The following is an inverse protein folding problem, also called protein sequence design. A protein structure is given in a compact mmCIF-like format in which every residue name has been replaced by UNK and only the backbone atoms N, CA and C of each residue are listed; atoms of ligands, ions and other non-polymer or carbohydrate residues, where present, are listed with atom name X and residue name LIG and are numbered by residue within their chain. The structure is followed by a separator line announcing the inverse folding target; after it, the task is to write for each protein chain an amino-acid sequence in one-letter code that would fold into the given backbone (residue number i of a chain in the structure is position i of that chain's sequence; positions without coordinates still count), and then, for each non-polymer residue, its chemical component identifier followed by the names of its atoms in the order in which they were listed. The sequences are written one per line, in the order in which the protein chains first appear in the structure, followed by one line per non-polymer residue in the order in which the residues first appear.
data_IF_217497248191
#
_entry.id   IF_217497248191
#
_cell.length_a   1.000
_cell.length_b   1.000
_cell.length_c   1.000
_cell.angle_alpha   90.00
_cell.angle_beta   90.00
_cell.angle_gamma   90.00
#
_symmetry.space_group_name_H-M   'P 1'
#
loop_
_entity.id
_entity.type
_entity.pdbx_description
1 polymer ?
#
# COMPACT_ATOMS: atom_id res chain seq x y z
N UNK A 1 22.13 -11.44 23.06
CA UNK A 1 21.20 -11.96 22.23
C UNK A 1 20.73 -11.17 21.32
N UNK A 2 20.56 -11.76 20.09
CA UNK A 2 19.44 -10.76 18.72
C UNK A 2 18.13 -11.65 19.69
N UNK A 3 17.49 -10.35 20.00
CA UNK A 3 15.95 -10.50 20.65
C UNK A 3 15.12 -10.00 18.96
N UNK A 4 15.46 -11.84 18.67
CA UNK A 4 14.33 -11.60 17.14
C UNK A 4 12.76 -11.82 18.22
N UNK A 5 11.72 -10.96 17.35
CA UNK A 5 10.36 -10.72 18.33
C UNK A 5 9.83 -12.23 18.25
N UNK A 6 8.92 -12.53 18.64
CA UNK A 6 8.59 -14.42 19.12
C UNK A 6 7.37 -14.44 17.64
N UNK A 7 7.09 -15.24 17.77
CA UNK A 7 5.79 -15.83 16.89
C UNK A 7 4.71 -15.28 16.45
N UNK A 8 3.98 -15.15 18.64
CA UNK A 8 3.54 -14.50 18.17
C UNK A 8 3.14 -12.92 18.41
N UNK A 9 3.72 -12.42 18.53
CA UNK A 9 4.85 -10.85 18.30
C UNK A 9 4.07 -10.61 16.58
N UNK A 10 5.19 -11.40 16.15
CA UNK A 10 4.92 -11.53 14.23
C UNK A 10 3.63 -11.65 13.69
N UNK A 11 2.98 -12.39 14.39
CA UNK A 11 1.42 -12.23 14.10
C UNK A 11 0.63 -11.62 14.86
N UNK A 12 1.54 -10.72 15.95
CA UNK A 12 0.60 -9.10 16.19
C UNK A 12 0.61 -8.37 15.07
N UNK A 13 1.81 -8.08 14.49
CA UNK A 13 2.52 -7.13 13.53
C UNK A 13 1.57 -7.32 12.04
N UNK A 14 1.55 -8.67 11.63
CA UNK A 14 1.02 -9.22 10.81
C UNK A 14 -0.84 -8.39 11.07
N UNK A 15 -1.28 -8.69 11.92
CA UNK A 15 -2.42 -8.52 11.85
C UNK A 15 -2.79 -6.95 12.25
N UNK A 16 -1.86 -6.37 12.55
CA UNK A 16 -2.30 -4.48 13.04
C UNK A 16 -1.71 -4.01 11.88
N UNK A 17 -1.08 -4.63 10.99
CA UNK A 17 -0.86 -4.14 9.53
C UNK A 17 -2.15 -4.04 8.29
N UNK A 18 -2.26 -5.29 8.83
CA UNK A 18 -3.37 -6.00 7.87
C UNK A 18 -4.83 -4.62 8.09
N UNK A 19 -4.62 -4.69 9.10
CA UNK A 19 -6.13 -3.69 9.41
C UNK A 19 -5.78 -2.35 9.77
N UNK A 20 -5.02 -1.90 9.69
CA UNK A 20 -4.61 -0.75 9.68
C UNK A 20 -4.53 -0.04 8.17
N UNK A 21 -3.37 -0.90 7.73
CA UNK A 21 -3.08 -0.68 6.34
C UNK A 21 -5.07 -1.07 5.05
N UNK A 22 -5.46 -2.26 5.07
CA UNK A 22 -6.71 -2.37 4.75
C UNK A 22 -7.83 -1.46 4.96
N UNK A 23 -8.05 -0.82 5.75
CA UNK A 23 -8.76 0.31 6.24
C UNK A 23 -8.17 1.34 5.61
N UNK A 24 -6.85 1.85 5.31
CA UNK A 24 -6.39 3.08 4.19
C UNK A 24 -6.44 2.74 3.35
N UNK A 25 -6.48 1.57 2.77
CA UNK A 25 -6.94 1.62 0.95
C UNK A 25 -8.25 1.62 0.97
N UNK A 26 -9.72 0.86 1.23
CA UNK A 26 -10.87 1.54 1.76
C UNK A 26 -11.21 2.49 1.91
N UNK A 27 -10.27 3.44 2.19
CA UNK A 27 -10.53 5.23 2.29
C UNK A 27 -9.53 6.10 1.56
N UNK A 28 -8.79 5.32 0.80
CA UNK A 28 -7.93 5.92 -0.35
C UNK A 28 -8.72 5.86 -1.60
N UNK A 29 -9.53 4.96 -1.81
CA UNK A 29 -10.55 4.22 -3.16
C UNK A 29 -11.88 5.26 -3.27
N UNK A 30 -12.27 5.68 -2.01
CA UNK A 30 -13.49 6.66 -1.66
C UNK A 30 -12.69 8.35 -2.05
N UNK A 31 -11.10 8.62 -2.27
CA UNK A 31 -10.76 9.63 -3.22
C UNK A 31 -10.99 10.23 -4.12
N UNK A 32 -11.52 10.90 -4.51
CA UNK A 32 -11.56 11.13 -6.42
C UNK A 32 -10.02 11.49 -6.50
N UNK A 33 -9.72 11.14 -8.18
CA UNK A 33 -8.61 11.42 -8.37
C UNK A 33 -9.01 13.08 -9.56
N UNK A 34 -8.34 13.76 -9.51
CA UNK A 34 -8.16 15.71 -9.86
C UNK A 34 -7.26 15.34 -11.65
N UNK A 35 -7.73 15.41 -12.87
CA UNK A 35 -6.78 15.43 -13.76
C UNK A 35 -6.99 17.08 -14.22
N UNK A 36 -5.74 17.51 -13.81
CA UNK A 36 -4.89 18.58 -14.67
C UNK A 36 -4.29 18.31 -15.56
N UNK A 37 -4.59 18.89 -17.35
CA UNK A 37 -4.20 18.28 -18.08
C UNK A 37 -3.68 16.95 -18.01
N UNK A 38 -2.42 16.82 -18.46
CA UNK A 38 -1.80 15.23 -18.77
C UNK A 38 -1.44 14.74 -17.38
N UNK A 39 -1.49 15.24 -15.98
CA UNK A 39 -1.28 15.06 -14.97
C UNK A 39 -2.31 14.69 -14.39
N UNK A 40 -2.41 13.00 -14.00
CA UNK A 40 -3.61 12.66 -12.87
C UNK A 40 -2.85 12.64 -11.59
N UNK A 41 -3.53 13.97 -10.63
CA UNK A 41 -3.36 13.84 -9.12
C UNK A 41 -4.38 12.65 -8.45
N UNK A 42 -3.82 11.40 -8.05
CA UNK A 42 -3.97 10.89 -7.25
C UNK A 42 -4.00 10.04 -6.16
N UNK A 43 -4.41 10.10 -4.83
CA UNK A 43 -3.71 9.51 -3.79
C UNK A 43 -4.03 8.20 -4.30
N UNK A 44 -2.78 7.41 -4.95
CA UNK A 44 -2.59 6.11 -5.81
C UNK A 44 -2.78 5.20 -3.92
N UNK A 45 -1.62 5.17 -3.56
CA UNK A 45 -1.64 4.22 -1.99
C UNK A 45 -1.02 5.66 -0.50
N UNK A 46 -1.79 4.86 0.79
CA UNK A 46 -1.59 5.14 1.86
C UNK A 46 -0.18 4.29 2.60
N UNK A 47 0.52 4.15 1.27
CA UNK A 47 2.17 3.08 1.93
C UNK A 47 3.10 3.65 3.20
N UNK A 48 2.67 5.01 3.31
CA UNK A 48 3.46 5.54 4.65
C UNK A 48 2.87 4.58 6.06
N UNK A 49 1.74 4.04 6.30
CA UNK A 49 1.58 2.99 6.99
C UNK A 49 2.08 2.10 7.22
N UNK A 50 1.92 1.06 6.51
CA UNK A 50 2.92 -0.40 6.29
C UNK A 50 4.74 -0.04 5.98
N UNK A 51 4.89 1.30 5.31
CA UNK A 51 6.56 1.86 5.66
C UNK A 51 6.94 1.86 6.67
N UNK A 52 6.02 2.73 7.74
CA UNK A 52 6.04 3.03 8.98
C UNK A 52 5.99 1.45 9.82
N UNK A 53 5.39 0.85 9.96
CA UNK A 53 5.47 -0.54 10.76
C UNK A 53 6.23 -1.43 10.26
N UNK A 54 6.74 -1.22 8.53
CA UNK A 54 7.58 -2.87 8.67
C UNK A 54 9.25 -1.79 9.13
N UNK A 55 9.74 -0.17 9.12
CA UNK A 55 10.53 0.34 9.89
C UNK A 55 10.97 0.23 11.02
N UNK A 56 9.78 -0.10 12.29
CA UNK A 56 9.68 -0.20 13.43
C UNK A 56 9.68 -1.54 14.19
N UNK A 57 9.08 -2.45 13.21
CA UNK A 57 8.37 -3.53 13.59
C UNK A 57 9.81 -4.85 12.88
N UNK A 58 9.02 -6.10 12.61
CA UNK A 58 9.50 -7.09 12.02
C UNK A 58 9.20 -6.96 10.33
N UNK A 59 10.07 -6.29 9.63
CA UNK A 59 9.50 -6.04 7.45
C UNK A 59 8.55 -6.99 6.93
N UNK A 60 8.82 -7.92 7.55
CA UNK A 60 8.54 -9.00 6.59
C UNK A 60 6.70 -9.41 6.95
N UNK A 61 6.62 -9.34 8.50
CA UNK A 61 5.21 -9.29 8.95
C UNK A 61 4.35 -8.24 8.74
N UNK A 62 4.90 -6.85 8.46
CA UNK A 62 4.29 -5.99 8.26
C UNK A 62 4.09 -6.03 6.78
N UNK A 63 5.08 -6.40 5.54
CA UNK A 63 4.96 -6.28 4.39
C UNK A 63 3.89 -7.27 4.06
N UNK A 64 3.85 -8.59 4.63
CA UNK A 64 2.41 -9.29 4.28
C UNK A 64 1.34 -8.97 4.88
N UNK A 65 1.26 -8.68 5.95
CA UNK A 65 0.20 -8.09 6.69
C UNK A 65 -0.36 -6.88 5.92
N UNK A 66 0.27 -6.06 5.27
CA UNK A 66 -0.01 -4.92 4.07
C UNK A 66 -0.70 -5.21 2.86
N UNK A 67 -0.14 -6.57 2.57
CA UNK A 67 -0.58 -7.07 0.62
C UNK A 67 -1.72 -7.76 1.58
N UNK A 68 -2.11 -8.30 2.39
CA UNK A 68 -3.20 -9.17 2.76
C UNK A 68 -4.26 -8.39 3.40
N UNK A 69 -4.00 -7.48 3.67
CA UNK A 69 -5.23 -5.93 4.32
C UNK A 69 -5.09 -5.21 3.30
N UNK A 70 -5.00 -5.32 1.98
CA UNK A 70 -4.97 -4.48 0.50
C UNK A 70 -5.85 -5.42 0.04
N UNK A 71 -5.76 -6.75 -0.20
CA UNK A 71 -6.25 -7.72 -0.82
C UNK A 71 -7.44 -8.18 0.15
N UNK A 72 -7.80 -7.98 1.18
CA UNK A 72 -8.82 -8.48 2.11
C UNK A 72 -9.76 -7.09 1.80
N UNK A 73 -9.37 -6.09 1.91
CA UNK A 73 -10.33 -4.88 2.18
C UNK A 73 -10.55 -3.72 0.94
N UNK A 74 -9.57 -4.10 0.17
CA UNK A 74 -9.99 -3.44 -1.34
C UNK A 74 -10.59 -4.36 -2.60
N UNK A 75 -9.92 -5.62 -2.50
CA UNK A 75 -10.55 -6.31 -3.68
C UNK A 75 -11.52 -7.28 -3.00
N UNK A 76 -11.18 -8.15 -1.87
CA UNK A 76 -12.42 -8.62 -1.90
C UNK A 76 -13.69 -8.10 -1.25
N UNK A 77 -13.75 -6.67 -0.10
CA UNK A 77 -14.85 -6.41 0.14
C UNK A 77 -15.27 -5.75 -0.49
N UNK A 78 -14.49 -4.88 -1.84
CA UNK A 78 -15.25 -4.03 -2.67
C UNK A 78 -16.11 -4.88 -4.16
N UNK A 79 -15.45 -5.84 -4.03
CA UNK A 79 -16.35 -7.17 -5.21
C UNK A 79 -15.49 -6.85 -6.48
N UNK A 80 -14.09 -6.60 -6.29
CA UNK A 80 -13.48 -6.28 -7.36
C UNK A 80 -12.44 -7.94 -7.71
N UNK A 81 -12.09 -8.81 -6.63
CA UNK A 81 -11.39 -9.41 -7.06
C UNK A 81 -11.17 -10.05 -8.03
N UNK A 82 -9.73 -10.05 -8.58
CA UNK A 82 -9.38 -10.28 -9.71
C UNK A 82 -8.85 -11.32 -9.92
N UNK A 83 -8.88 -12.40 -8.95
CA UNK A 83 -8.19 -13.41 -8.53
C UNK A 83 -6.18 -13.43 -8.78
N UNK A 84 -6.34 -13.99 -9.65
CA UNK A 84 -4.59 -14.68 -10.04
C UNK A 84 -3.71 -13.03 -10.68
N UNK A 85 -4.91 -11.85 -11.13
CA UNK A 85 -4.49 -10.80 -11.43
C UNK A 85 -4.19 -10.33 -9.83
N UNK A 86 -4.53 -10.43 -9.01
CA UNK A 86 -4.59 -9.43 -7.16
C UNK A 86 -3.00 -9.92 -6.63
N UNK A 87 -1.92 -11.55 -7.59
CA UNK A 87 -1.58 -11.44 -7.17
C UNK A 87 -0.04 -10.99 -7.30
N UNK A 88 0.12 -9.84 -8.52
CA UNK A 88 0.77 -9.13 -9.10
C UNK A 88 1.06 -7.90 -8.02
N UNK A 89 0.09 -6.72 -7.74
CA UNK A 89 -0.34 -6.30 -6.15
C UNK A 89 0.20 -6.99 -5.10
N UNK A 90 -0.38 -7.77 -4.59
CA UNK A 90 0.38 -8.65 -3.63
C UNK A 90 1.99 -8.79 -3.71
N UNK A 91 2.25 -9.18 -4.38
CA UNK A 91 3.96 -9.42 -4.37
C UNK A 91 4.47 -8.08 -4.65
N UNK A 92 4.59 -7.26 -5.33
CA UNK A 92 4.90 -5.83 -5.35
C UNK A 92 5.31 -4.78 -4.28
N UNK A 93 3.85 -5.74 -3.72
CA UNK A 93 3.70 -4.09 -2.39
C UNK A 93 4.68 -5.12 -1.52
N UNK A 94 4.86 -6.43 -1.18
CA UNK A 94 5.37 -6.78 -0.17
C UNK A 94 6.88 -6.68 -0.27
N UNK A 95 7.49 -6.90 -1.78
CA UNK A 95 8.57 -6.59 -1.96
C UNK A 95 9.07 -5.04 -1.74
N UNK A 96 8.56 -4.09 -2.00
CA UNK A 96 8.47 -2.76 -1.66
C UNK A 96 8.67 -2.39 -0.03
N UNK A 97 7.42 -2.81 0.45
CA UNK A 97 7.61 -2.47 2.17
C UNK A 97 8.49 -3.03 2.94
N UNK A 98 8.70 -4.66 2.02
CA UNK A 98 9.79 -5.44 3.08
C UNK A 98 11.07 -5.33 2.87
N UNK A 99 11.36 -4.62 1.52
CA UNK A 99 12.69 -3.48 1.32
C UNK A 99 13.09 -2.54 2.05
N UNK A 100 12.20 -1.74 1.75
CA UNK A 100 12.49 -0.26 2.84
C UNK A 100 12.01 -0.66 4.34
N UNK A 101 11.64 -1.65 5.02
CA UNK A 101 11.99 -2.21 6.38
C UNK A 101 13.08 -2.41 6.72
N UNK A 102 13.66 -2.73 5.50
CA UNK A 102 15.18 -3.70 5.52
C UNK A 102 16.37 -2.54 5.70
N UNK A 103 15.65 -1.56 4.27
CA UNK A 103 17.20 -0.39 4.42
C UNK A 103 17.46 0.26 6.17
N UNK A 104 16.54 0.60 6.82
CA UNK A 104 15.73 1.18 8.22
C UNK A 104 17.08 0.16 9.17
N UNK A 105 17.84 0.57 9.80
CA UNK A 105 18.90 0.17 10.77
C UNK A 105 18.18 0.89 11.86
N UNK A 106 18.78 2.48 12.13
CA UNK A 106 18.06 3.26 13.18
C UNK A 106 16.84 3.75 12.68
N UNK A 107 15.53 3.66 13.46
CA UNK A 107 14.59 4.63 13.02
C UNK A 107 14.29 5.89 13.74
N UNK A 108 15.50 6.94 13.91
CA UNK A 108 15.81 7.80 14.66
C UNK A 108 16.76 8.13 13.36
N UNK A 109 17.36 7.87 12.40
CA UNK A 109 18.37 8.89 11.22
C UNK A 109 16.82 8.68 10.13
N UNK A 110 16.39 9.99 10.38
CA UNK A 110 15.89 10.81 9.13
C UNK A 110 15.72 10.61 7.97
N UNK A 111 17.74 10.69 7.54
CA UNK A 111 17.57 10.86 6.33
C UNK A 111 17.17 9.15 5.44
N UNK A 112 17.36 8.30 6.38
CA UNK A 112 17.59 6.46 6.45
C UNK A 112 16.33 6.77 5.76
N UNK A 113 15.30 6.60 7.02
CA UNK A 113 14.08 6.80 6.76
C UNK A 113 13.52 7.00 5.56
N UNK A 114 14.10 8.71 5.31
CA UNK A 114 13.56 9.01 4.20
C UNK A 114 13.95 8.50 2.72
N UNK A 115 15.29 7.95 2.67
CA UNK A 115 15.52 7.16 1.22
C UNK A 115 15.01 5.97 1.39
N UNK A 116 14.54 5.01 2.44
CA UNK A 116 14.14 3.94 2.20
C UNK A 116 13.00 4.11 2.14
N UNK A 117 11.81 5.52 2.43
CA UNK A 117 10.31 5.51 2.11
C UNK A 117 10.12 5.62 0.69
N UNK A 118 10.93 6.30 0.08
CA UNK A 118 11.47 6.75 -1.35
C UNK A 118 11.75 5.56 -2.21
N UNK A 119 12.57 5.02 -1.61
CA UNK A 119 12.61 3.46 -2.61
C UNK A 119 11.95 2.17 -2.59
N UNK A 120 11.33 2.33 -1.31
CA UNK A 120 10.45 1.17 -1.23
C UNK A 120 9.20 1.14 -2.14
N UNK A 121 8.76 2.80 -2.06
CA UNK A 121 7.67 3.31 -3.16
C UNK A 121 8.27 3.03 -4.29
N UNK A 122 9.28 3.75 -5.11
CA UNK A 122 9.70 4.04 -6.16
C UNK A 122 10.05 2.09 -7.01
N UNK A 123 10.49 1.34 -5.53
CA UNK A 123 10.75 -0.36 -6.25
C UNK A 123 9.20 -0.80 -6.65
N UNK A 124 8.69 -0.38 -5.34
CA UNK A 124 7.04 -0.95 -5.97
C UNK A 124 5.97 -0.55 -6.71
N UNK A 125 6.43 0.69 -7.20
CA UNK A 125 5.65 1.41 -8.46
C UNK A 125 6.44 0.92 -9.67
N UNK A 126 7.76 1.04 -9.60
CA UNK A 126 8.58 0.42 -10.60
C UNK A 126 8.72 -1.10 -11.08
N UNK A 127 8.11 -1.58 -10.20
CA UNK A 127 7.88 -3.26 -10.04
C UNK A 127 6.32 -3.53 -11.55
N UNK A 128 5.42 -2.36 -10.40
CA UNK A 128 4.18 -2.89 -11.03
C UNK A 128 4.28 -1.96 -12.90
N UNK A 129 4.81 -0.78 -13.09
CA UNK A 129 5.00 -0.30 -14.23
C UNK A 129 5.71 -1.69 -15.18
N UNK A 130 6.97 -2.38 -14.84
CA UNK A 130 7.42 -3.10 -15.73
C UNK A 130 6.19 -4.14 -15.91
N UNK A 131 5.97 -5.03 -14.68
CA UNK A 131 4.77 -5.67 -15.32
C UNK A 131 3.31 -5.09 -16.13
N UNK A 132 3.45 -4.17 -16.12
CA UNK A 132 2.22 -3.54 -16.88
C UNK A 132 2.38 -3.08 -18.65
N UNK A 133 4.08 -2.69 -18.38
CA UNK A 133 4.81 -3.08 -19.80
C UNK A 133 4.77 -4.44 -20.56
N UNK A 134 5.04 -5.06 -19.99
CA UNK A 134 4.79 -6.63 -19.83
C UNK A 134 3.51 -7.23 -20.64
N UNK A 135 2.14 -6.49 -19.69
CA UNK A 135 1.01 -7.32 -20.10
C UNK A 135 0.70 -6.53 -21.82
N UNK A 136 1.26 -5.38 -22.09
CA UNK A 136 0.75 -5.03 -22.90
C UNK A 136 1.84 -5.59 -24.46
N UNK A 137 3.08 -5.96 -24.18
CA UNK A 137 4.25 -6.58 -24.90
C UNK A 137 3.48 -8.08 -25.24
N UNK A 138 3.27 -8.91 -24.22
CA UNK A 138 2.95 -10.24 -24.42
C UNK A 138 1.18 -10.65 -24.34
N UNK A 139 0.53 -9.62 -23.75
CA UNK A 139 -1.00 -9.76 -24.46
C UNK A 139 -1.59 -9.78 -26.06
N UNK A 140 -0.29 -8.97 -26.20
CA UNK A 140 -0.63 -8.35 -28.02
C UNK A 140 -0.29 -9.34 -28.90
N UNK A 141 -0.82 -10.32 -28.88
CA UNK A 141 -0.86 -11.55 -30.04
C UNK A 141 -1.71 -11.36 -31.37
N UNK A 142 -2.91 -10.32 -30.61
CA UNK A 142 -4.51 -10.57 -31.52
C UNK A 142 -4.39 -8.97 -31.73
N UNK A 143 -3.30 -8.36 -31.74
CA UNK A 143 -3.49 -6.90 -32.53
C UNK A 143 -2.46 -6.43 -33.40
N UNK A 144 -2.18 -7.01 -33.82
CA UNK A 144 -0.67 -6.62 -34.98
C UNK A 144 -0.92 -5.25 -35.77
N UNK A 145 -1.86 -4.09 -34.89
CA UNK A 145 -2.47 -3.35 -36.06
C UNK A 145 -2.66 -1.35 -35.85
N UNK A 146 -1.79 -1.21 -34.59
CA UNK A 146 -1.17 0.24 -34.16
C UNK A 146 0.56 0.74 -34.65
N UNK A 147 0.71 1.24 -35.88
CA UNK A 147 1.94 1.45 -35.27
C UNK A 147 2.37 2.72 -34.18
N UNK A 148 3.31 2.27 -33.31
CA UNK A 148 3.44 3.24 -31.92
C UNK A 148 2.79 3.06 -30.76
N UNK A 149 2.05 2.01 -30.61
CA UNK A 149 1.25 1.53 -29.67
C UNK A 149 2.22 0.90 -28.27
N UNK A 150 3.04 0.37 -28.83
CA UNK A 150 4.24 -0.05 -27.71
C UNK A 150 4.66 1.03 -26.84
N UNK A 151 5.31 1.71 -27.80
CA UNK A 151 6.06 3.60 -27.52
C UNK A 151 5.04 4.38 -27.00
N UNK A 152 4.09 4.45 -27.10
CA UNK A 152 3.31 5.46 -26.40
C UNK A 152 3.02 4.49 -24.81
N UNK A 153 2.85 3.12 -24.66
CA UNK A 153 2.87 2.77 -23.28
C UNK A 153 3.73 2.59 -22.44
N UNK A 154 5.17 2.68 -23.28
CA UNK A 154 5.96 3.25 -22.42
C UNK A 154 6.71 4.22 -22.27
N UNK A 155 6.01 5.51 -22.79
CA UNK A 155 5.89 6.55 -22.68
C UNK A 155 4.90 7.31 -21.40
N UNK A 156 3.73 6.13 -21.49
CA UNK A 156 2.15 6.89 -20.63
C UNK A 156 2.83 6.04 -19.37
N UNK A 157 3.50 4.53 -18.98
CA UNK A 157 4.02 4.29 -17.94
C UNK A 157 5.41 4.77 -17.20
N UNK A 158 6.09 5.12 -18.00
CA UNK A 158 7.03 6.17 -17.12
C UNK A 158 6.81 7.06 -16.83
N UNK A 159 5.70 7.87 -17.57
CA UNK A 159 5.16 9.27 -17.05
C UNK A 159 4.02 8.97 -15.93
N UNK A 160 3.25 8.02 -16.52
CA UNK A 160 2.80 7.75 -14.79
C UNK A 160 3.69 7.51 -13.36
N UNK A 161 4.67 6.69 -13.43
CA UNK A 161 5.27 5.93 -12.47
C UNK A 161 6.61 7.53 -11.81
N UNK A 162 6.41 8.17 -12.90
CA UNK A 162 7.67 9.57 -12.52
C UNK A 162 6.90 10.33 -11.72
N UNK A 163 5.26 10.85 -12.08
CA UNK A 163 3.87 11.49 -11.60
C UNK A 163 3.71 10.95 -10.43
N UNK A 164 3.60 9.97 -9.97
CA UNK A 164 3.01 9.40 -8.89
C UNK A 164 3.87 9.21 -7.77
N UNK A 165 5.20 8.84 -8.14
CA UNK A 165 6.84 8.77 -7.29
C UNK A 165 7.05 10.56 -6.53
N UNK A 166 6.68 11.32 -7.91
CA UNK A 166 6.85 12.92 -7.04
C UNK A 166 5.49 13.44 -6.45
N UNK A 167 4.62 12.72 -6.91
CA UNK A 167 3.12 13.32 -5.78
C UNK A 167 3.20 12.50 -4.99
N UNK A 168 2.47 11.39 -5.26
CA UNK A 168 2.42 10.12 -3.92
C UNK A 168 3.11 9.80 -3.44
N UNK A 169 4.55 9.47 -3.41
CA UNK A 169 5.82 8.98 -2.95
C UNK A 169 6.13 9.99 -2.02
N UNK A 170 6.50 11.23 -2.69
CA UNK A 170 6.53 12.46 -1.71
C UNK A 170 5.62 12.92 -0.16
N UNK A 171 4.68 13.29 -0.90
CA UNK A 171 3.10 14.01 -0.11
C UNK A 171 2.70 12.99 0.95
N UNK A 172 2.54 11.64 0.31
CA UNK A 172 1.96 10.81 1.01
C UNK A 172 2.32 9.23 1.45
N UNK A 173 3.70 9.12 1.00
CA UNK A 173 4.95 8.32 1.64
C UNK A 173 5.82 8.87 2.33
N UNK A 174 6.86 9.97 1.63
CA UNK A 174 7.95 10.34 2.62
C UNK A 174 7.92 10.77 3.75
N UNK A 175 6.47 12.25 3.31
CA UNK A 175 6.58 13.22 4.49
C UNK A 175 5.76 12.45 5.88
N UNK A 176 5.05 11.63 5.76
CA UNK A 176 4.09 11.08 6.26
C UNK A 176 4.98 9.97 7.41
N UNK A 177 6.15 9.04 6.27
CA UNK A 177 6.43 8.23 6.98
C UNK A 177 7.81 8.89 7.53
N UNK A 178 8.74 10.13 7.56
CA UNK A 178 10.07 11.22 8.37
C UNK A 178 9.05 11.91 9.64
N UNK A 179 7.64 12.16 9.19
CA UNK A 179 6.97 12.15 10.45
C UNK A 179 6.52 11.07 11.81
N UNK A 180 6.04 10.02 11.20
CA UNK A 180 5.08 8.95 12.16
C UNK A 180 6.74 8.26 12.75
N UNK A 181 7.81 7.67 12.03
CA UNK A 181 8.56 6.47 12.65
C UNK A 181 9.50 7.37 13.80
N UNK A 182 9.80 8.52 13.52
CA UNK A 182 10.49 8.75 14.91
C UNK A 182 9.82 9.02 15.96
N UNK A 183 8.42 9.51 15.93
CA UNK A 183 7.20 10.02 17.02
C UNK A 183 6.77 8.78 17.82
N UNK A 184 7.11 7.60 16.59
CA UNK A 184 6.50 6.32 17.20
C UNK A 184 7.39 5.56 17.46
N UNK A 185 8.58 5.43 17.16
CA UNK A 185 10.07 4.85 17.67
C UNK A 185 9.84 4.82 19.39
N UNK A 186 9.93 3.64 20.16
CA UNK A 186 9.91 3.51 21.52
C UNK A 186 8.94 3.78 22.36
N UNK A 187 7.56 3.86 21.55
CA UNK A 187 6.11 3.87 21.70
C UNK A 187 5.40 2.86 21.42
N UNK A 188 5.26 2.45 20.54
CA UNK A 188 4.21 1.22 20.05
C UNK A 188 5.04 0.01 20.13
N UNK A 189 6.48 0.32 20.04
CA UNK A 189 7.16 -1.53 20.15
C UNK A 189 6.87 -1.86 21.68
N UNK A 190 6.80 -1.18 22.86
CA UNK A 190 6.32 -1.41 24.23
C UNK A 190 5.02 -1.96 24.79
N UNK A 191 4.57 -1.38 23.68
CA UNK A 191 2.96 -1.92 23.96
C UNK A 191 2.55 -3.16 22.77
N UNK A 192 3.29 -3.67 22.39
CA UNK A 192 3.09 -5.26 21.30
C UNK A 192 4.07 -6.17 22.44
N UNK A 193 4.63 -5.81 23.66
CA UNK A 193 5.98 -6.24 24.50
C UNK A 193 7.12 -6.95 23.98
N UNK A 194 7.67 -5.88 22.80
CA UNK A 194 8.91 -5.66 22.00
C UNK A 194 9.26 -4.81 22.61
N UNK A 195 10.77 -4.94 21.96
CA UNK A 195 12.32 -4.18 22.22
C UNK A 195 12.06 -3.02 21.23
N UNK A 196 12.26 -1.98 21.69
CA UNK A 196 12.41 -0.76 20.30
C UNK A 196 13.64 -1.64 19.31
N UNK A 197 13.60 -1.21 18.04
CA UNK A 197 14.15 -1.77 16.89
C UNK A 197 15.84 -0.59 17.15
N UNK A 198 16.41 -1.32 17.44
CA UNK A 198 18.11 -0.57 17.46
C UNK A 198 18.91 -1.19 15.92
N UNK A 199 20.01 -0.69 16.08
CA UNK A 199 20.98 -1.15 15.06
C UNK A 199 21.52 -2.38 15.28
N UNK A 200 21.65 -2.55 16.24
CA UNK A 200 22.48 -4.20 17.47
C UNK A 200 21.09 -5.11 16.85
N UNK A 201 19.67 -4.81 16.76
CA UNK A 201 19.02 -6.13 16.79
C UNK A 201 18.45 -6.23 15.19
N UNK A 202 18.61 -4.73 13.99
CA UNK A 202 18.23 -4.98 12.93
C UNK A 202 18.23 -6.38 12.59
N UNK A 203 17.70 -6.36 11.21
CA UNK A 203 17.87 -7.99 10.68
C UNK A 203 18.92 -8.06 9.84
N UNK A 204 19.99 -6.69 9.61
CA UNK A 204 21.20 -6.48 8.48
C UNK A 204 20.31 -6.50 7.43
N UNK A 205 21.06 -5.68 6.35
CA UNK A 205 20.84 -4.71 5.39
C UNK A 205 20.48 -5.83 4.47
N UNK A 206 20.26 -4.86 3.38
CA UNK A 206 20.51 -5.49 2.08
C UNK A 206 21.07 -6.76 1.56
N UNK A 207 20.81 -8.49 1.63
CA UNK A 207 21.64 -9.25 1.15
C UNK A 207 21.35 -9.55 -0.40
N UNK A 208 22.24 -10.41 -0.70
CA UNK A 208 22.32 -11.49 -2.49
C UNK A 208 20.99 -12.30 -2.00
N UNK A 209 20.57 -13.00 -1.02
CA UNK A 209 19.52 -13.83 -1.00
C UNK A 209 18.32 -13.30 -0.78
N UNK A 210 18.75 -12.06 -0.12
CA UNK A 210 17.05 -11.53 -0.65
C UNK A 210 16.84 -10.63 -1.86
N UNK A 211 17.88 -10.03 -2.31
CA UNK A 211 17.47 -9.95 -3.76
C UNK A 211 17.24 -10.73 -4.69
N UNK A 212 17.99 -11.92 -4.81
CA UNK A 212 17.43 -13.33 -5.45
C UNK A 212 15.81 -13.86 -5.33
N UNK A 213 15.36 -14.13 -3.56
CA UNK A 213 14.41 -14.03 -3.17
C UNK A 213 13.30 -12.99 -4.01
N UNK A 214 13.87 -11.39 -3.89
CA UNK A 214 12.58 -10.53 -4.40
C UNK A 214 12.27 -11.18 -5.78
N UNK A 215 13.52 -10.96 -6.55
CA UNK A 215 13.27 -11.18 -7.92
C UNK A 215 12.63 -12.48 -8.55
N UNK A 216 12.94 -13.84 -7.75
CA UNK A 216 12.30 -14.70 -7.99
C UNK A 216 10.81 -14.68 -7.76
N UNK A 217 10.26 -13.87 -6.34
CA UNK A 217 8.79 -13.48 -6.06
C UNK A 217 8.32 -12.78 -7.07
N UNK A 218 8.55 -11.51 -7.66
CA UNK A 218 8.51 -10.63 -8.94
C UNK A 218 8.13 -11.50 -10.18
N UNK A 219 9.61 -12.73 -10.36
CA UNK A 219 9.23 -13.57 -11.78
C UNK A 219 8.00 -14.23 -11.26
N UNK A 220 7.31 -14.89 -10.45
CA UNK A 220 6.55 -15.65 -10.54
C UNK A 220 4.83 -14.56 -10.33
N UNK A 221 5.18 -13.61 -10.01
CA UNK A 221 4.13 -12.26 -9.76
C UNK A 221 3.22 -11.37 -11.23
N UNK A 222 5.00 -11.37 -11.76
CA UNK A 222 4.41 -11.21 -13.47
C UNK A 222 3.76 -12.80 -14.26
N UNK A 223 4.25 -13.15 -14.26
CA UNK A 223 3.51 -14.48 -14.95
C UNK A 223 2.15 -14.92 -14.29
N UNK A 224 2.09 -14.83 -13.16
CA UNK A 224 0.98 -15.11 -12.79
C UNK A 224 -0.14 -13.95 -13.53
N UNK A 225 0.43 -12.92 -13.71
CA UNK A 225 -0.30 -11.56 -14.35
C UNK A 225 -0.78 -12.26 -15.47
N UNK A 226 0.05 -12.23 -16.37
CA UNK A 226 -0.02 -12.87 -17.31
C UNK A 226 -1.06 -13.35 -18.27
N UNK A 227 -0.88 -14.69 -16.89
CA UNK A 227 -1.94 -15.73 -17.02
C UNK A 227 -3.22 -15.39 -16.88
N UNK A 228 -3.13 -14.64 -15.55
CA UNK A 228 -4.43 -14.04 -15.31
C UNK A 228 -4.89 -13.13 -17.18
N UNK A 229 -4.13 -12.49 -17.60
CA UNK A 229 -4.56 -11.45 -18.67
C UNK A 229 -4.69 -12.50 -20.03
N UNK A 230 -4.21 -13.36 -20.26
CA UNK A 230 -4.35 -14.56 -20.72
C UNK A 230 -5.78 -15.49 -20.66
N UNK A 231 -7.03 -15.36 -20.05
CA UNK A 231 -8.01 -15.32 -19.71
C UNK A 231 -8.47 -17.03 -19.34
N UNK A 232 -7.47 -17.09 -18.64
CA UNK A 232 -6.83 -17.90 -17.38
C UNK A 232 -7.65 -17.30 -16.18
N UNK A 233 -8.21 -16.67 -15.85
CA UNK A 233 -8.65 -16.29 -14.40
C UNK A 233 -9.57 -17.43 -13.63
N UNK A 234 -8.85 -18.17 -13.42
CA UNK A 234 -9.38 -19.41 -12.62
C UNK A 234 -10.17 -19.25 -11.49
N UNK A 235 -10.32 -18.24 -10.89
CA UNK A 235 -10.62 -17.61 -10.14
C UNK A 235 -11.49 -15.91 -10.34
N UNK A 236 -12.48 -15.53 -10.79
CA UNK A 236 -12.89 -14.43 -10.40
C UNK A 236 -14.23 -14.44 -9.42
N UNK A 237 -14.21 -13.24 -9.00
CA UNK A 237 -15.30 -13.10 -7.99
C UNK A 237 -15.76 -11.60 -8.38
N UNK A 238 -16.81 -11.37 -9.14
CA UNK A 238 -17.46 -10.56 -8.62
C UNK A 238 -18.70 -9.79 -7.70
N UNK A 239 -18.87 -9.30 -7.09
CA UNK A 239 -20.08 -8.95 -5.97
C UNK A 239 -21.13 -8.28 -6.77
N UNK A 240 -22.52 -9.29 -7.12
CA UNK A 240 -23.46 -9.04 -7.58
C UNK A 240 -23.86 -7.77 -7.19
N UNK A 241 -23.78 -6.97 -5.70
CA UNK A 241 -24.15 -5.80 -5.45
C UNK A 241 -23.19 -4.32 -5.78
N UNK A 242 -21.79 -4.95 -6.24
CA UNK A 242 -20.79 -3.83 -6.36
C UNK A 242 -21.01 -2.98 -7.49
N UNK A 243 -22.25 -2.86 -8.59
CA UNK A 243 -22.54 -2.01 -8.99
C UNK A 243 -23.92 -1.76 -9.16
N UNK A 244 -24.59 -2.15 -7.92
CA UNK A 244 -26.09 -2.08 -8.05
C UNK A 244 -26.56 -0.28 -7.71
N UNK A 245 -27.51 0.27 -8.03
CA UNK A 245 -27.57 1.51 -7.76
C UNK A 245 -28.42 1.69 -6.39
N UNK A 246 -28.90 0.77 -6.01
CA UNK A 246 -29.77 0.56 -4.54
C UNK A 246 -28.79 0.65 -3.77
N UNK A 247 -27.62 -0.44 -3.54
CA UNK A 247 -26.56 -0.07 -2.72
C UNK A 247 -25.52 0.94 -2.68
N UNK A 248 -25.46 2.11 -4.05
CA UNK A 248 -25.10 3.30 -3.84
C UNK A 248 -26.16 4.29 -3.03
N UNK A 249 -27.36 4.33 -3.47
CA UNK A 249 -28.00 4.93 -2.84
C UNK A 249 -28.23 4.53 -1.18
N UNK A 250 -28.49 3.09 -0.46
CA UNK A 250 -27.94 3.00 0.79
C UNK A 250 -26.83 3.27 1.31
N UNK A 251 -25.62 3.68 1.03
CA UNK A 251 -24.58 3.82 1.05
C UNK A 251 -24.58 5.55 1.41
N UNK A 252 -25.03 5.95 0.73
CA UNK A 252 -25.08 7.18 0.33
C UNK A 252 -26.27 8.08 1.47
N UNK A 253 -27.21 7.61 1.73
CA UNK A 253 -27.86 7.64 2.65
C UNK A 253 -27.12 7.03 4.24
N UNK A 254 -26.73 6.07 4.52
CA UNK A 254 -25.60 5.76 5.69
C UNK A 254 -24.88 7.04 5.97
N UNK A 255 -23.86 7.33 5.01
CA UNK A 255 -22.98 8.01 5.05
C UNK A 255 -23.08 9.70 5.23
N UNK A 256 -24.77 10.12 5.05
CA UNK A 256 -25.32 11.38 5.54
C UNK A 256 -25.47 11.33 6.84
N UNK A 257 -26.22 10.20 7.55
CA UNK A 257 -26.69 10.16 8.91
C UNK A 257 -25.86 10.18 9.55
N UNK A 258 -24.47 9.50 9.35
CA UNK A 258 -23.16 9.16 10.13
C UNK A 258 -22.62 10.79 10.01
N UNK A 259 -22.99 11.75 8.90
CA UNK A 259 -22.06 13.08 8.76
C UNK A 259 -23.15 14.10 9.06
N UNK A 260 -24.59 13.80 9.75
CA UNK A 260 -25.08 14.79 10.21
C UNK A 260 -24.72 14.35 12.34
N UNK A 261 -24.91 13.46 12.51
CA UNK A 261 -24.76 12.87 13.69
C UNK A 261 -23.15 13.00 14.37
N UNK A 262 -22.05 13.09 13.47
CA UNK A 262 -20.56 14.15 13.47
C UNK A 262 -20.63 15.55 14.26
N UNK A 263 -21.89 15.97 13.30
CA UNK A 263 -21.70 17.27 13.44
C UNK A 263 -22.45 17.53 14.51
N UNK A 264 -23.67 17.42 14.97
CA UNK A 264 -24.44 16.94 15.93
C UNK A 264 -23.47 17.12 17.40
N UNK A 265 -22.58 15.96 17.37
CA UNK A 265 -21.21 15.67 18.53
C UNK A 265 -20.14 16.96 18.27
N UNK A 266 -20.05 17.36 17.26
CA UNK A 266 -19.07 18.91 17.23
C UNK A 266 -19.99 19.90 18.14
N UNK A 267 -21.11 20.16 17.65
CA UNK A 267 -21.78 21.37 17.94
C UNK A 267 -22.26 20.77 19.44
N UNK A 268 -22.18 19.75 19.78
CA UNK A 268 -22.74 19.65 21.58
C UNK A 268 -21.55 19.90 22.28
N UNK A 269 -20.25 19.20 21.95
CA UNK A 269 -18.91 19.69 22.70
C UNK A 269 -18.54 20.77 22.48
N UNK A 270 -18.62 21.58 21.41
CA UNK A 270 -18.21 23.16 21.42
C UNK A 270 -19.08 23.71 22.45
N UNK A 271 -20.57 23.63 22.35
CA UNK A 271 -21.58 24.47 23.36
C UNK A 271 -20.85 24.11 24.94
N UNK A 272 -20.40 22.86 25.22
CA UNK A 272 -19.85 22.50 26.56
C UNK A 272 -18.96 23.24 26.73
N UNK A 273 -17.93 23.44 25.82
CA UNK A 273 -16.33 24.04 26.33
C UNK A 273 -16.70 25.41 26.70
N UNK A 274 -17.33 26.44 25.81
CA UNK A 274 -18.21 27.50 25.98
C UNK A 274 -19.05 28.25 27.78
N UNK A 275 -19.55 27.16 27.65
CA UNK A 275 -20.08 26.82 29.13
C UNK A 275 -19.33 26.78 30.54
N UNK A 276 -18.21 25.87 30.45
CA UNK A 276 -17.29 25.80 31.05
C UNK A 276 -16.19 26.79 31.03
N UNK A 277 -16.34 28.11 30.30
CA UNK A 277 -15.28 29.46 30.30
C UNK A 277 -15.76 30.41 29.97
N UNK A 278 -17.18 30.63 30.72
CA UNK A 278 -17.95 31.59 31.78
C UNK A 278 -18.31 30.82 33.36
#
# INVERSE_FOLDING_TARGET
KKQTATQSQKLMVFVLTMALYGLATLFTELIPSFQAGLVEFSVEYFLFIPLTLAMLFDPMSAALGAATGELVFSEIMLGQFGGLGELEKFITVTIGVYVAGRLVKDPRNYKMVGFAAIFGTALQLFLGMVVDICKVQFAVEDFEAVPGLPESVFATEGFAFLNDLLFSGILFCLLPTLFLVPRLYGKIEPLLGMAPRTEKNSLGGVSLKMVVGCVIAFVCAAAAELLATSGLSLIDWEADWAGSGTALAIGLVIAAVVAIAAILVLKARSGKEQAKAE
#
